data_IF_645996745770
#
_entry.id   IF_645996745770
#
_cell.length_a   1.000
_cell.length_b   1.000
_cell.length_c   1.000
_cell.angle_alpha   90.00
_cell.angle_beta   90.00
_cell.angle_gamma   90.00
#
_symmetry.space_group_name_H-M   'P 1'
#
loop_
_entity.id
_entity.type
_entity.pdbx_description
1 polymer ?
#
# COMPACT_ATOMS: atom_id res chain seq x y z
N UNK A 1 -10.66 50.03 34.04
CA UNK A 1 -11.75 49.42 34.63
C UNK A 1 -12.88 48.40 33.96
N UNK A 2 -12.77 47.56 34.25
CA UNK A 2 -13.13 46.10 32.81
C UNK A 2 -12.17 46.06 32.22
N UNK A 3 -11.60 44.81 32.07
CA UNK A 3 -11.49 43.53 32.19
C UNK A 3 -13.18 43.19 31.33
N UNK A 4 -13.39 41.71 31.09
CA UNK A 4 -12.62 40.59 30.61
C UNK A 4 -14.10 39.62 29.75
N UNK A 5 -13.14 39.05 28.54
CA UNK A 5 -11.81 38.35 28.12
C UNK A 5 -11.40 38.23 27.08
N UNK A 6 -10.65 37.27 26.50
CA UNK A 6 -10.04 37.07 25.14
C UNK A 6 -10.13 35.69 25.18
N UNK A 7 -11.47 34.83 25.07
CA UNK A 7 -10.82 33.22 24.90
C UNK A 7 -9.94 32.63 24.56
N UNK A 8 -9.17 31.68 25.80
CA UNK A 8 -7.61 30.94 25.23
C UNK A 8 -8.33 29.78 24.86
N UNK A 9 -7.28 29.22 23.73
CA UNK A 9 -8.23 27.83 22.99
C UNK A 9 -6.53 27.76 22.48
N UNK A 10 -5.86 26.90 23.91
CA UNK A 10 -4.53 26.13 23.37
C UNK A 10 -4.96 24.89 23.54
N UNK A 11 -4.08 23.82 23.22
CA UNK A 11 -4.26 22.03 22.83
C UNK A 11 -4.95 21.92 21.46
N UNK A 12 -4.59 21.74 20.83
CA UNK A 12 -3.06 20.79 20.54
C UNK A 12 -2.87 21.14 19.40
N UNK A 13 -1.32 22.21 19.01
CA UNK A 13 -0.89 21.64 17.50
C UNK A 13 0.53 21.37 18.51
N UNK A 14 1.22 19.99 18.75
CA UNK A 14 1.98 19.66 18.49
C UNK A 14 3.30 20.12 17.70
N UNK A 15 4.21 20.26 18.33
CA UNK A 15 5.61 20.91 17.27
C UNK A 15 6.12 19.87 15.91
N UNK A 16 5.11 20.03 15.10
CA UNK A 16 5.28 19.60 13.92
C UNK A 16 6.65 19.31 13.72
N UNK A 17 7.54 17.94 13.69
CA UNK A 17 9.11 17.76 13.60
C UNK A 17 9.33 17.95 12.50
N UNK A 18 9.50 19.26 11.63
CA UNK A 18 10.53 19.00 10.73
C UNK A 18 12.11 18.60 10.22
N UNK A 19 11.52 17.25 9.80
CA UNK A 19 13.09 16.57 9.45
C UNK A 19 13.58 15.37 11.02
N UNK A 20 12.92 14.47 10.38
CA UNK A 20 14.63 13.22 10.64
C UNK A 20 14.80 12.42 9.50
N UNK A 21 15.61 12.96 8.84
CA UNK A 21 15.86 12.57 7.32
C UNK A 21 17.06 11.53 8.25
N UNK A 22 16.71 10.21 8.25
CA UNK A 22 17.88 8.74 8.07
C UNK A 22 16.91 7.59 8.05
N UNK A 23 15.62 7.55 8.95
CA UNK A 23 15.07 6.64 9.22
C UNK A 23 13.12 6.60 8.94
N UNK A 24 13.07 6.80 7.13
CA UNK A 24 11.94 6.26 6.93
C UNK A 24 11.22 6.04 5.68
N UNK A 25 12.43 5.35 5.00
CA UNK A 25 12.36 4.19 4.49
C UNK A 25 11.69 2.83 5.19
N UNK A 26 10.21 3.44 4.81
CA UNK A 26 9.44 1.69 4.92
C UNK A 26 9.52 1.64 3.91
N UNK A 27 10.51 0.63 3.37
CA UNK A 27 10.61 -0.01 1.85
C UNK A 27 8.65 -1.20 2.22
N UNK A 28 8.26 -0.85 1.60
CA UNK A 28 6.64 -1.81 1.61
C UNK A 28 7.18 -2.75 0.71
N UNK A 29 7.43 -3.91 1.30
CA UNK A 29 7.44 -4.72 0.63
C UNK A 29 6.23 -5.65 0.12
N UNK A 30 5.67 -4.55 -0.40
CA UNK A 30 4.18 -4.85 -1.01
C UNK A 30 4.88 -5.76 -2.20
N UNK A 31 3.64 -6.91 -2.67
CA UNK A 31 4.23 -8.16 -3.39
C UNK A 31 3.62 -7.13 -4.83
N UNK A 32 4.10 -7.30 -6.07
CA UNK A 32 3.29 -7.06 -7.39
C UNK A 32 1.57 -8.08 -7.15
N UNK A 33 0.66 -7.38 -7.97
CA UNK A 33 -1.00 -7.78 -7.84
C UNK A 33 -0.82 -8.06 -9.27
N UNK A 34 -1.06 -9.17 -9.64
CA UNK A 34 -1.43 -8.92 -11.45
C UNK A 34 -3.15 -9.89 -11.15
N UNK A 35 -3.95 -9.15 -12.37
CA UNK A 35 -5.57 -9.78 -12.29
C UNK A 35 -5.43 -9.67 -14.03
N UNK A 36 -5.90 -11.11 -14.06
CA UNK A 36 -6.09 -11.52 -15.57
C UNK A 36 -5.17 -10.83 -16.58
N UNK A 37 -3.49 -11.29 -16.28
CA UNK A 37 -2.56 -10.88 -16.90
C UNK A 37 -1.98 -9.30 -16.62
N UNK A 38 -2.82 -8.49 -16.18
CA UNK A 38 -1.97 -6.88 -15.92
C UNK A 38 -1.98 -6.82 -14.39
N UNK A 39 -1.30 -5.67 -14.38
CA UNK A 39 -0.46 -5.08 -13.34
C UNK A 39 -1.72 -4.34 -12.39
N UNK A 40 -2.48 -4.46 -11.35
CA UNK A 40 -3.55 -4.48 -10.46
C UNK A 40 -3.06 -3.49 -9.09
N UNK A 41 -3.83 -2.71 -8.51
CA UNK A 41 -4.11 -2.02 -6.94
C UNK A 41 -4.19 -2.91 -6.03
N UNK A 42 -4.08 -2.75 -5.07
CA UNK A 42 -4.47 -3.57 -3.56
C UNK A 42 -6.03 -3.43 -3.87
N UNK A 43 -6.28 -1.95 -4.15
CA UNK A 43 -7.82 -1.35 -4.37
C UNK A 43 -8.73 -2.50 -5.05
N UNK A 44 -7.99 -3.11 -6.56
CA UNK A 44 -8.49 -3.25 -7.68
C UNK A 44 -8.71 -5.04 -7.56
N UNK A 45 -7.87 -5.22 -6.17
CA UNK A 45 -8.30 -6.77 -5.68
C UNK A 45 -8.88 -6.62 -4.41
N UNK A 46 -8.85 -5.62 -3.84
CA UNK A 46 -9.82 -5.58 -2.63
C UNK A 46 -11.54 -5.77 -2.69
N UNK A 47 -11.57 -5.25 -4.15
CA UNK A 47 -12.85 -4.86 -5.04
C UNK A 47 -13.37 -6.10 -5.98
N UNK A 48 -12.46 -7.14 -5.96
CA UNK A 48 -12.42 -8.38 -6.65
C UNK A 48 -13.86 -9.21 -6.42
N UNK A 49 -14.75 -9.64 -7.20
CA UNK A 49 -15.64 -10.55 -6.17
C UNK A 49 -15.21 -12.24 -6.01
N UNK A 50 -14.90 -12.85 -4.69
CA UNK A 50 -14.40 -14.09 -4.44
C UNK A 50 -14.59 -15.23 -5.32
N UNK A 51 -15.99 -15.06 -5.84
CA UNK A 51 -16.55 -16.44 -6.67
C UNK A 51 -16.05 -16.17 -8.04
N UNK A 52 -15.63 -15.17 -8.51
CA UNK A 52 -15.40 -15.21 -10.02
C UNK A 52 -13.82 -15.15 -9.66
N UNK A 53 -13.18 -15.51 -8.55
CA UNK A 53 -11.76 -16.01 -8.89
C UNK A 53 -11.91 -17.54 -9.13
N UNK A 54 -11.07 -17.72 -10.52
CA UNK A 54 -10.48 -19.02 -10.49
C UNK A 54 -9.80 -19.51 -10.03
N UNK A 55 -8.55 -19.13 -9.87
CA UNK A 55 -7.29 -19.57 -9.15
C UNK A 55 -6.36 -18.07 -8.86
N UNK A 56 -5.58 -18.47 -7.89
CA UNK A 56 -4.50 -17.64 -6.82
C UNK A 56 -2.92 -18.24 -7.34
N UNK A 57 -2.26 -17.81 -7.95
CA UNK A 57 -0.83 -18.11 -7.60
C UNK A 57 0.04 -17.16 -7.48
N UNK A 58 0.81 -17.56 -6.26
CA UNK A 58 1.86 -16.76 -6.00
C UNK A 58 3.19 -17.33 -6.35
N UNK A 59 4.41 -16.02 -6.68
CA UNK A 59 5.49 -16.50 -6.96
C UNK A 59 6.28 -15.70 -5.99
N UNK A 60 7.42 -16.37 -5.20
CA UNK A 60 8.40 -16.04 -4.39
C UNK A 60 9.50 -16.08 -4.61
N UNK A 61 9.86 -16.87 -5.54
CA UNK A 61 11.51 -16.81 -5.72
C UNK A 61 12.05 -16.13 -6.78
N UNK A 62 13.19 -16.36 -6.97
CA UNK A 62 13.42 -16.13 -8.36
C UNK A 62 12.73 -15.83 -10.33
N UNK A 63 11.99 -16.81 -9.95
CA UNK A 63 10.73 -17.07 -11.14
C UNK A 63 9.77 -15.93 -11.26
N UNK A 64 9.54 -15.28 -10.22
CA UNK A 64 8.93 -13.52 -9.77
C UNK A 64 9.63 -12.37 -10.49
N UNK A 65 11.18 -12.68 -10.09
CA UNK A 65 12.02 -11.38 -11.17
C UNK A 65 12.54 -11.71 -12.87
N UNK A 66 12.29 -13.56 -12.88
CA UNK A 66 12.65 -13.52 -14.09
C UNK A 66 11.27 -12.79 -15.23
N UNK A 67 10.21 -13.06 -14.53
CA UNK A 67 8.60 -13.11 -15.20
C UNK A 67 8.28 -11.45 -15.38
N UNK A 68 8.76 -10.87 -13.94
CA UNK A 68 8.60 -9.47 -13.61
C UNK A 68 9.33 -8.41 -13.07
N UNK A 69 10.57 -8.59 -13.66
CA UNK A 69 11.45 -7.62 -12.98
C UNK A 69 11.47 -7.38 -11.97
N UNK A 70 12.39 -6.34 -11.25
CA UNK A 70 12.49 -5.72 -9.98
C UNK A 70 11.32 -5.20 -9.22
N UNK A 71 10.38 -5.18 -10.13
CA UNK A 71 8.80 -4.86 -9.48
C UNK A 71 7.97 -6.61 -9.01
N UNK A 72 9.06 -7.78 -9.63
CA UNK A 72 8.54 -8.94 -8.52
C UNK A 72 9.68 -8.95 -7.63
N UNK A 73 10.32 -8.37 -7.20
CA UNK A 73 11.52 -8.80 -6.04
C UNK A 73 10.72 -9.00 -4.91
N UNK A 74 9.60 -8.47 -4.53
CA UNK A 74 8.59 -8.55 -3.28
C UNK A 74 8.08 -9.42 -3.18
N UNK A 75 7.92 -10.70 -4.66
CA UNK A 75 6.80 -11.80 -4.58
C UNK A 75 5.81 -11.28 -5.77
N UNK A 76 5.38 -11.93 -6.34
CA UNK A 76 4.15 -11.75 -7.28
C UNK A 76 3.18 -12.76 -6.60
N UNK A 77 1.77 -11.99 -6.58
CA UNK A 77 -0.08 -12.55 -6.60
C UNK A 77 0.05 -12.13 -7.91
N UNK A 78 -0.62 -13.68 -8.71
CA UNK A 78 -1.22 -13.52 -9.67
C UNK A 78 -2.61 -14.65 -9.74
N UNK A 79 -3.91 -13.48 -10.27
CA UNK A 79 -5.13 -13.86 -10.04
C UNK A 79 -5.69 -13.87 -11.44
N UNK A 80 -6.51 -15.31 -11.45
CA UNK A 80 -7.04 -15.23 -12.98
C UNK A 80 -8.66 -15.63 -12.57
N UNK A 81 -9.62 -14.92 -13.44
CA UNK A 81 -10.90 -14.42 -13.02
C UNK A 81 -11.55 -15.93 -13.70
N UNK A 82 -12.61 -16.18 -13.61
CA UNK A 82 -13.61 -16.91 -14.64
C UNK A 82 -13.87 -16.46 -15.59
N UNK A 83 -14.34 -17.12 -16.62
CA UNK A 83 -15.44 -16.41 -17.87
C UNK A 83 -16.78 -16.66 -17.75
#
# INVERSE_FOLDING_TARGET
MLEEHNNITNEDQEPNIKNPGLFASKISENPLIIIDGKVATKNAMDKLNPNSINSVNILKDKTATIKYGNKGKNGVIIITTKK
#
